data_IF_593147707260
#
_entry.id   IF_593147707260
#
_cell.length_a   1.000
_cell.length_b   1.000
_cell.length_c   1.000
_cell.angle_alpha   90.00
_cell.angle_beta   90.00
_cell.angle_gamma   90.00
#
_symmetry.space_group_name_H-M   'P 1'
#
loop_
_entity.id
_entity.type
_entity.pdbx_description
1 polymer ?
#
# COMPACT_ATOMS: atom_id res chain seq x y z
N UNK A 1 -8.54 14.93 30.65
CA UNK A 1 -8.09 13.83 30.35
C UNK A 1 -8.92 12.72 30.85
N UNK A 2 -9.11 13.17 32.34
CA UNK A 2 -10.24 12.62 33.06
C UNK A 2 -12.00 12.07 33.02
N UNK A 3 -11.76 13.39 32.06
CA UNK A 3 -13.37 13.60 31.73
C UNK A 3 -13.28 12.52 30.34
N UNK A 4 -12.61 12.57 29.72
CA UNK A 4 -12.31 11.75 28.42
C UNK A 4 -12.51 10.05 28.84
N UNK A 5 -11.26 10.17 29.72
CA UNK A 5 -11.26 8.54 30.86
C UNK A 5 -12.68 7.75 30.93
N UNK A 6 -13.63 8.66 32.41
CA UNK A 6 -14.47 8.60 33.03
C UNK A 6 -15.59 8.41 31.58
N UNK A 7 -15.68 9.10 30.52
CA UNK A 7 -17.10 8.60 29.48
C UNK A 7 -16.37 7.21 28.67
N UNK A 8 -15.05 7.29 28.57
CA UNK A 8 -14.58 5.57 27.78
C UNK A 8 -15.40 4.26 29.01
N UNK A 9 -15.03 4.67 30.56
CA UNK A 9 -15.54 3.73 31.48
C UNK A 9 -17.25 3.76 31.59
N UNK A 10 -17.78 5.01 31.15
CA UNK A 10 -19.00 4.63 30.88
C UNK A 10 -19.69 4.09 30.03
N UNK A 11 -18.92 4.20 28.78
CA UNK A 11 -19.24 3.25 27.86
C UNK A 11 -18.92 1.84 27.88
N UNK A 12 -18.15 1.66 28.12
CA UNK A 12 -17.36 -0.35 28.57
C UNK A 12 -18.22 -0.46 29.43
N UNK A 13 -19.20 0.33 30.26
CA UNK A 13 -20.11 -0.46 31.24
C UNK A 13 -21.01 -0.67 31.04
N UNK A 14 -21.42 -0.49 29.34
CA UNK A 14 -22.87 0.02 28.99
C UNK A 14 -22.68 -1.69 28.44
N UNK A 15 -23.97 -2.79 28.39
CA UNK A 15 -24.22 -3.93 27.90
C UNK A 15 -25.26 -3.99 26.81
N UNK A 16 -23.81 -4.67 25.68
CA UNK A 16 -24.51 -4.61 24.10
C UNK A 16 -25.47 -6.00 23.60
N UNK A 17 -25.16 -6.50 25.00
CA UNK A 17 -25.98 -8.06 24.82
C UNK A 17 -27.70 -7.61 24.51
N UNK A 18 -28.56 -6.86 24.49
CA UNK A 18 -29.80 -6.39 24.88
C UNK A 18 -29.91 -5.72 23.70
N UNK A 19 -28.96 -5.02 22.65
CA UNK A 19 -29.32 -4.02 21.83
C UNK A 19 -29.28 -4.62 20.44
N UNK A 20 -30.44 -4.46 19.51
CA UNK A 20 -31.19 -5.15 17.95
C UNK A 20 -29.80 -4.21 17.05
N UNK A 21 -29.81 -4.65 15.69
CA UNK A 21 -28.89 -4.42 14.84
C UNK A 21 -29.78 -2.86 14.46
N UNK A 22 -30.35 -1.73 14.66
CA UNK A 22 -30.64 -0.52 14.36
C UNK A 22 -30.16 0.10 15.63
N UNK A 23 -30.13 -0.22 16.99
CA UNK A 23 -30.03 0.21 17.94
C UNK A 23 -28.62 0.74 18.31
N UNK A 24 -27.67 -0.81 17.55
CA UNK A 24 -25.82 -1.02 17.26
C UNK A 24 -25.82 -0.06 16.45
N UNK A 25 -26.17 0.26 15.04
CA UNK A 25 -25.92 1.31 14.24
C UNK A 25 -25.83 2.37 14.81
N UNK A 26 -27.00 2.95 15.33
CA UNK A 26 -26.95 4.30 15.95
C UNK A 26 -26.43 4.48 17.25
N UNK A 27 -25.70 3.37 17.67
CA UNK A 27 -24.31 3.67 19.35
C UNK A 27 -23.19 4.18 18.25
N UNK A 28 -23.36 2.92 17.22
CA UNK A 28 -21.89 3.31 16.62
C UNK A 28 -21.52 4.35 15.88
N UNK A 29 -22.59 4.97 14.88
CA UNK A 29 -21.85 6.26 14.19
C UNK A 29 -21.15 7.34 15.15
N UNK A 30 -22.28 7.80 15.79
CA UNK A 30 -21.21 8.62 17.01
C UNK A 30 -19.96 8.33 17.71
N UNK A 31 -19.92 6.91 18.17
CA UNK A 31 -18.69 6.47 18.66
C UNK A 31 -17.50 6.59 17.20
N UNK A 32 -17.76 6.44 15.47
CA UNK A 32 -16.68 6.36 14.77
C UNK A 32 -16.61 7.81 14.82
N UNK A 33 -17.19 8.78 14.96
CA UNK A 33 -17.64 10.09 15.07
C UNK A 33 -16.57 10.45 15.76
N UNK A 34 -16.62 10.22 16.89
CA UNK A 34 -15.73 10.73 18.17
C UNK A 34 -14.09 9.99 18.32
N UNK A 35 -13.94 8.43 17.61
CA UNK A 35 -12.62 7.92 17.21
C UNK A 35 -11.99 8.69 15.81
N UNK A 36 -12.74 9.43 15.09
CA UNK A 36 -12.01 10.44 14.16
C UNK A 36 -11.63 11.58 14.19
N UNK A 37 -12.26 12.47 15.46
CA UNK A 37 -11.84 13.50 16.24
C UNK A 37 -10.41 13.75 17.11
N UNK A 38 -10.72 12.11 17.81
CA UNK A 38 -9.75 11.71 18.59
C UNK A 38 -8.27 11.44 17.78
N UNK A 39 -8.35 11.00 16.94
CA UNK A 39 -7.51 11.09 15.57
C UNK A 39 -6.78 11.98 15.06
N UNK A 40 -8.13 13.02 15.25
CA UNK A 40 -7.51 14.77 14.79
C UNK A 40 -6.50 15.31 15.63
N UNK A 41 -6.93 15.40 16.87
CA UNK A 41 -6.15 15.24 18.47
C UNK A 41 -4.96 14.70 18.67
N UNK A 42 -4.81 13.81 17.93
CA UNK A 42 -3.40 13.07 17.93
C UNK A 42 -2.71 12.98 16.97
N UNK A 43 -2.80 13.67 15.70
CA UNK A 43 -2.24 14.13 14.55
C UNK A 43 -1.67 15.80 15.00
N UNK A 44 -2.40 16.60 15.75
CA UNK A 44 -2.13 17.67 15.93
C UNK A 44 -0.83 17.57 16.76
N UNK A 45 -1.79 17.13 18.07
CA UNK A 45 -0.37 16.75 19.01
C UNK A 45 0.51 16.21 18.84
N UNK A 46 1.29 15.15 17.61
CA UNK A 46 2.08 14.69 17.18
C UNK A 46 2.75 15.98 16.70
N UNK A 47 2.10 16.79 16.09
CA UNK A 47 2.80 17.94 15.27
C UNK A 47 3.57 18.70 16.26
N UNK A 48 2.47 19.00 16.96
CA UNK A 48 3.09 20.12 18.15
C UNK A 48 4.33 19.78 18.97
N UNK A 49 4.10 18.18 19.24
CA UNK A 49 5.15 17.58 19.87
C UNK A 49 6.47 17.55 19.18
N UNK A 50 6.43 17.41 17.66
CA UNK A 50 7.46 17.58 16.60
C UNK A 50 8.39 19.14 16.70
N UNK A 51 7.64 20.29 16.24
CA UNK A 51 7.76 21.32 16.35
C UNK A 51 8.49 21.55 17.71
N UNK A 52 8.13 21.22 18.85
CA UNK A 52 8.71 21.57 19.96
C UNK A 52 10.35 20.75 20.51
N UNK A 53 10.49 19.78 19.62
CA UNK A 53 11.58 18.82 19.54
C UNK A 53 11.27 17.98 21.04
N UNK A 54 9.53 17.35 21.56
CA UNK A 54 9.66 16.71 22.30
C UNK A 54 10.24 15.62 22.42
N UNK A 55 10.25 14.82 21.21
CA UNK A 55 10.96 13.41 21.49
C UNK A 55 12.21 13.62 22.42
N UNK A 56 13.05 14.29 22.01
CA UNK A 56 14.26 14.59 22.93
C UNK A 56 14.41 14.76 24.64
N UNK A 57 13.11 14.42 25.08
CA UNK A 57 13.24 14.42 26.39
C UNK A 57 12.98 13.04 26.94
N UNK A 58 13.09 12.45 25.99
CA UNK A 58 12.94 10.74 26.25
C UNK A 58 14.17 9.94 25.47
N UNK A 59 15.22 11.03 24.95
CA UNK A 59 16.89 10.58 24.47
C UNK A 59 16.25 10.39 22.65
N UNK A 60 15.15 10.60 22.18
CA UNK A 60 14.83 10.59 20.86
C UNK A 60 15.14 11.25 19.83
N UNK A 61 15.01 11.29 18.65
CA UNK A 61 15.41 12.14 17.93
C UNK A 61 14.06 12.78 16.69
N UNK A 62 12.93 11.87 16.96
CA UNK A 62 12.19 12.18 15.98
C UNK A 62 10.93 11.55 16.67
N UNK A 63 9.73 12.12 16.03
CA UNK A 63 8.26 11.47 16.29
C UNK A 63 7.93 10.16 15.87
N UNK A 64 8.67 9.72 15.09
CA UNK A 64 8.26 8.70 14.70
C UNK A 64 8.95 7.61 15.06
N UNK A 65 10.03 7.96 15.72
CA UNK A 65 11.08 6.99 16.92
C UNK A 65 10.56 6.74 17.71
N UNK A 66 9.56 7.98 18.59
CA UNK A 66 8.94 8.00 20.05
C UNK A 66 7.69 7.03 19.86
N UNK A 67 6.97 7.55 18.87
CA UNK A 67 5.58 6.80 18.63
C UNK A 67 5.93 5.57 18.35
N UNK A 68 6.77 4.59 17.75
CA UNK A 68 6.92 3.15 17.49
C UNK A 68 7.81 2.17 18.88
N UNK A 69 8.32 3.43 19.39
CA UNK A 69 9.20 2.64 20.78
C UNK A 69 8.00 3.18 22.20
N UNK A 70 7.32 4.16 22.31
CA UNK A 70 6.26 4.53 23.45
C UNK A 70 5.32 3.99 23.26
N UNK A 71 4.59 4.58 22.27
CA UNK A 71 2.86 4.03 21.57
C UNK A 71 3.06 3.08 20.72
N UNK A 72 4.06 2.08 20.88
CA UNK A 72 3.95 0.54 19.93
C UNK A 72 3.49 0.95 18.70
N UNK A 73 3.00 1.84 18.00
CA UNK A 73 2.71 1.83 16.70
C UNK A 73 4.06 0.90 15.96
N UNK A 74 2.86 0.56 14.79
CA UNK A 74 3.31 -0.15 13.21
C UNK A 74 4.62 1.37 12.58
N UNK A 75 5.39 0.70 12.12
CA UNK A 75 6.05 1.75 10.98
C UNK A 75 5.29 2.42 10.24
N UNK A 76 4.31 2.20 9.23
CA UNK A 76 3.80 2.72 8.56
C UNK A 76 2.32 3.68 9.46
N UNK A 77 2.25 3.34 10.53
CA UNK A 77 1.18 4.36 11.00
C UNK A 77 1.70 4.88 11.79
N UNK A 78 3.13 4.76 12.72
CA UNK A 78 3.72 6.38 12.61
C UNK A 78 4.30 7.10 11.98
N UNK A 79 3.93 6.76 10.97
CA UNK A 79 4.85 7.44 9.63
C UNK A 79 3.31 8.40 9.11
N UNK A 80 2.26 7.32 8.71
CA UNK A 80 1.05 8.32 8.76
C UNK A 80 0.54 9.26 9.68
N UNK A 81 0.29 8.93 11.26
CA UNK A 81 0.14 9.80 11.76
C UNK A 81 1.01 11.44 12.00
N UNK A 82 2.31 10.85 12.06
CA UNK A 82 3.22 12.20 11.87
C UNK A 82 3.31 12.75 10.71
N UNK A 83 2.77 12.31 9.11
CA UNK A 83 2.53 12.93 7.34
C UNK A 83 1.17 13.59 8.32
N UNK A 84 0.23 13.45 8.22
CA UNK A 84 -1.01 13.73 8.87
C UNK A 84 -0.69 15.21 9.59
N UNK A 85 -0.25 15.26 10.70
CA UNK A 85 -0.65 16.39 11.60
C UNK A 85 0.36 17.42 10.74
N UNK A 86 2.10 16.94 9.86
CA UNK A 86 2.04 18.05 9.00
C UNK A 86 1.37 18.57 7.56
N UNK A 87 0.97 17.53 7.44
CA UNK A 87 0.02 18.28 5.64
C UNK A 87 -1.09 18.82 6.60
N UNK A 88 -1.84 19.03 7.94
CA UNK A 88 -3.21 20.14 8.50
C UNK A 88 -2.41 21.15 8.42
N UNK A 89 -1.59 21.43 8.35
CA UNK A 89 -1.09 23.15 8.24
C UNK A 89 -1.12 23.64 6.69
N UNK A 90 -1.39 23.04 5.59
CA UNK A 90 -1.30 23.14 4.32
C UNK A 90 -2.77 23.21 4.03
N UNK A 91 -3.87 22.40 4.55
CA UNK A 91 -5.20 21.73 4.34
C UNK A 91 -5.69 22.25 5.33
N UNK A 92 -6.32 23.16 5.15
CA UNK A 92 -7.32 23.66 6.60
C UNK A 92 -8.44 23.23 6.52
N UNK A 93 -8.86 22.88 5.09
CA UNK A 93 -10.64 22.66 5.05
C UNK A 93 -10.16 20.83 5.40
N UNK A 94 -9.06 20.29 4.88
CA UNK A 94 -9.25 18.85 5.96
C UNK A 94 -9.30 18.88 7.34
N UNK A 95 -8.09 20.06 7.99
CA UNK A 95 -7.81 20.29 9.06
C UNK A 95 -9.47 20.05 9.82
N UNK A 96 -10.34 21.24 9.51
CA UNK A 96 -11.60 21.11 9.92
C UNK A 96 -12.89 20.20 9.86
N UNK A 97 -12.91 19.35 8.89
CA UNK A 97 -13.44 18.03 8.60
C UNK A 97 -13.40 17.00 9.41
N UNK A 98 -11.34 16.87 9.76
CA UNK A 98 -11.39 15.66 10.38
C UNK A 98 -11.10 16.11 12.15
N UNK A 99 -11.08 17.32 12.50
CA UNK A 99 -11.53 17.96 13.58
C UNK A 99 -13.04 17.81 14.15
N UNK A 100 -13.73 17.36 12.97
CA UNK A 100 -15.47 17.64 12.86
C UNK A 100 -15.98 16.32 13.12
N UNK A 101 -14.90 15.17 13.12
CA UNK A 101 -15.12 13.75 13.19
C UNK A 101 -15.46 13.23 11.20
N UNK A 102 -15.93 14.13 10.46
CA UNK A 102 -16.15 14.00 9.56
C UNK A 102 -15.15 13.42 8.38
N UNK A 103 -14.10 13.58 8.46
CA UNK A 103 -13.12 12.85 7.65
C UNK A 103 -12.54 11.07 8.64
N UNK A 104 -12.17 10.07 8.25
CA UNK A 104 -11.57 9.19 9.46
C UNK A 104 -9.98 9.47 8.77
N UNK A 105 -9.36 8.87 10.12
CA UNK A 105 -7.57 9.45 9.97
C UNK A 105 -7.12 8.42 8.63
N UNK A 106 -7.85 7.39 8.23
CA UNK A 106 -7.24 6.55 7.15
C UNK A 106 -7.25 7.61 5.62
N UNK A 107 -8.51 8.27 5.74
CA UNK A 107 -8.61 9.10 4.78
C UNK A 107 -7.52 10.31 4.50
N UNK A 108 -7.60 11.13 5.54
CA UNK A 108 -6.85 12.51 6.13
C UNK A 108 -5.34 11.76 6.06
N UNK A 109 -4.64 10.38 6.34
CA UNK A 109 -3.51 9.99 5.86
C UNK A 109 -3.08 9.61 4.63
N UNK A 110 -4.66 9.73 3.99
CA UNK A 110 -4.03 9.51 1.81
C UNK A 110 -4.00 10.83 1.74
N UNK A 111 -4.84 11.60 2.05
CA UNK A 111 -5.02 13.01 1.40
C UNK A 111 -3.77 13.64 1.73
N UNK A 112 -3.47 13.41 3.19
CA UNK A 112 -1.71 14.27 3.45
C UNK A 112 -0.61 14.00 2.34
N UNK A 113 -0.96 13.14 1.69
CA UNK A 113 0.34 12.82 0.68
C UNK A 113 0.57 14.29 -0.34
N UNK A 114 -0.54 14.35 -0.72
CA UNK A 114 -0.95 15.65 -1.39
C UNK A 114 -0.21 17.21 -0.71
N UNK A 115 -0.18 16.76 0.34
CA UNK A 115 1.03 17.87 1.18
C UNK A 115 2.12 18.19 1.61
N UNK A 116 2.89 16.47 0.69
CA UNK A 116 4.27 16.43 0.70
C UNK A 116 4.75 17.16 0.03
N UNK A 117 5.85 17.93 0.50
CA UNK A 117 6.87 18.67 -0.16
C UNK A 117 7.17 19.27 -2.07
N UNK A 118 7.49 17.67 -2.19
CA UNK A 118 7.52 17.31 -3.32
C UNK A 118 6.53 17.58 -4.20
N UNK A 119 5.24 17.02 -3.93
CA UNK A 119 3.60 17.42 -4.41
C UNK A 119 3.20 19.14 -4.42
N UNK A 120 3.57 19.87 -3.00
CA UNK A 120 4.03 21.17 -3.14
C UNK A 120 4.37 22.15 -4.21
N UNK A 121 5.24 21.40 -4.51
CA UNK A 121 6.32 22.18 -5.35
C UNK A 121 5.90 22.04 -6.49
N UNK A 122 5.64 20.73 -7.14
CA UNK A 122 5.36 20.62 -8.00
C UNK A 122 3.66 21.29 -8.84
N UNK A 123 3.05 21.25 -7.33
CA UNK A 123 1.61 22.12 -7.47
C UNK A 123 2.00 23.63 -8.02
N UNK A 124 2.82 24.39 -7.28
CA UNK A 124 3.11 25.75 -7.15
C UNK A 124 3.77 26.28 -8.77
N UNK A 125 4.59 24.91 -9.15
CA UNK A 125 5.35 25.35 -10.82
C UNK A 125 4.07 24.80 -12.32
N UNK A 126 3.60 24.05 -11.32
CA UNK A 126 1.90 24.25 -12.72
C UNK A 126 1.14 24.90 -12.04
N UNK A 127 0.95 25.93 -11.51
CA UNK A 127 -0.16 26.93 -11.02
C UNK A 127 -1.25 25.92 -10.58
N UNK A 128 -0.98 25.23 -9.53
CA UNK A 128 -2.49 24.51 -8.95
C UNK A 128 -2.51 25.23 -7.77
N UNK A 129 -3.61 25.65 -7.19
CA UNK A 129 -3.75 25.67 -5.93
C UNK A 129 -4.37 24.82 -5.36
N UNK A 130 -3.63 24.85 -4.39
CA UNK A 130 -3.74 23.90 -3.08
C UNK A 130 -5.31 24.38 -2.52
N UNK A 131 -5.28 25.29 -2.27
CA UNK A 131 -6.54 25.44 -1.11
C UNK A 131 -8.38 25.09 -2.16
N UNK A 132 -7.76 25.00 -3.19
CA UNK A 132 -9.18 24.22 -4.63
C UNK A 132 -8.80 22.94 -4.33
N UNK A 133 -7.95 22.26 -4.30
CA UNK A 133 -7.24 20.66 -4.06
C UNK A 133 -8.01 20.13 -2.97
N UNK A 134 -7.45 20.78 -1.31
CA UNK A 134 -7.74 20.93 -0.09
C UNK A 134 -9.75 20.37 0.05
N UNK A 135 -9.93 21.54 -0.62
CA UNK A 135 -11.84 21.42 -0.73
C UNK A 135 -12.16 20.55 -1.57
N UNK A 136 -11.64 20.05 -2.88
CA UNK A 136 -12.21 18.79 -3.74
C UNK A 136 -12.13 17.66 -2.80
N UNK A 137 -10.71 17.70 -2.46
CA UNK A 137 -10.88 15.99 -1.83
C UNK A 137 -11.08 15.94 -0.33
N UNK A 138 -11.35 16.96 0.18
CA UNK A 138 -11.96 17.18 1.35
C UNK A 138 -13.49 16.50 1.16
N UNK A 139 -13.84 17.30 0.19
CA UNK A 139 -15.36 17.29 -0.09
C UNK A 139 -15.95 15.71 -0.71
N UNK A 140 -14.92 15.08 -1.55
CA UNK A 140 -14.91 13.44 -1.52
C UNK A 140 -14.93 12.61 -0.45
N UNK A 141 -13.76 13.12 0.63
CA UNK A 141 -13.43 12.09 1.73
C UNK A 141 -15.00 12.35 2.96
N UNK A 142 -15.44 13.80 2.60
CA UNK A 142 -16.81 13.71 3.49
C UNK A 142 -18.04 13.22 2.83
N UNK A 143 -18.12 12.47 1.84
CA UNK A 143 -19.47 12.10 1.20
C UNK A 143 -19.18 10.46 0.71
N UNK A 144 -18.00 10.40 0.40
CA UNK A 144 -17.53 8.90 -0.06
C UNK A 144 -17.01 7.97 1.01
N UNK A 145 -17.00 6.55 0.24
CA UNK A 145 -15.65 5.48 1.15
C UNK A 145 -14.53 5.80 1.32
N UNK A 146 -13.73 5.48 1.70
CA UNK A 146 -12.15 5.54 1.69
C UNK A 146 -11.58 4.87 0.55
N UNK A 147 -12.06 4.21 -0.65
CA UNK A 147 -11.35 3.73 -1.67
C UNK A 147 -11.78 5.31 -2.83
N UNK A 148 -13.06 5.34 -2.83
CA UNK A 148 -12.66 6.41 -3.64
C UNK A 148 -11.77 7.93 -3.57
N UNK A 149 -12.04 7.74 -2.10
CA UNK A 149 -10.79 8.70 -1.60
C UNK A 149 -9.38 8.50 -2.11
N UNK A 150 -9.18 7.66 -1.69
CA UNK A 150 -7.86 6.83 -2.26
C UNK A 150 -7.17 7.24 -4.18
N UNK A 151 -8.76 7.01 -4.18
CA UNK A 151 -8.72 6.95 -5.90
C UNK A 151 -8.24 8.16 -6.57
N UNK A 152 -9.01 9.28 -5.84
CA UNK A 152 -9.54 10.54 -6.57
C UNK A 152 -7.57 11.29 -5.72
N UNK A 153 -7.09 11.02 -5.01
CA UNK A 153 -5.82 11.16 -4.42
C UNK A 153 -5.01 10.79 -5.62
N UNK A 154 -5.32 9.54 -5.42
CA UNK A 154 -3.75 8.69 -6.48
C UNK A 154 -4.16 9.76 -8.12
N UNK A 155 -5.47 10.04 -8.63
CA UNK A 155 -5.25 10.46 -9.81
C UNK A 155 -4.89 11.80 -9.79
N UNK A 156 -4.90 12.71 -8.79
CA UNK A 156 -4.23 13.99 -8.30
C UNK A 156 -2.82 13.58 -8.13
N UNK A 157 -2.33 12.60 -8.19
CA UNK A 157 -0.93 13.12 -7.97
C UNK A 157 -0.33 12.53 -9.02
N UNK A 158 -1.01 11.69 -9.94
CA UNK A 158 -0.29 10.74 -10.95
C UNK A 158 -0.33 12.02 -12.35
N UNK A 159 -1.62 12.87 -12.15
CA UNK A 159 -1.56 14.10 -13.09
C UNK A 159 -0.25 15.20 -12.62
N UNK A 160 0.06 15.38 -11.33
CA UNK A 160 0.92 16.56 -10.82
C UNK A 160 2.51 15.47 -11.40
N UNK A 161 2.28 14.41 -11.60
CA UNK A 161 3.95 14.12 -12.04
C UNK A 161 3.69 14.53 -13.50
N UNK A 162 4.58 14.96 -13.89
CA UNK A 162 5.19 15.70 -14.85
C UNK A 162 5.80 14.94 -15.92
N UNK A 163 6.96 13.91 -15.22
CA UNK A 163 7.71 13.21 -15.77
C UNK A 163 6.80 11.54 -16.26
N UNK A 164 5.54 11.72 -15.34
CA UNK A 164 4.47 10.22 -15.90
C UNK A 164 4.97 9.07 -15.02
N UNK A 165 4.37 7.93 -14.55
CA UNK A 165 5.06 6.61 -14.28
C UNK A 165 6.11 6.46 -14.88
N UNK A 166 7.39 6.06 -14.70
CA UNK A 166 8.47 5.70 -14.72
C UNK A 166 7.69 4.18 -15.34
N UNK A 167 8.22 3.32 -16.80
CA UNK A 167 7.22 2.60 -17.74
C UNK A 167 7.56 1.64 -16.81
N UNK A 168 6.67 0.90 -15.68
CA UNK A 168 7.13 -0.56 -15.44
C UNK A 168 7.29 -1.67 -16.43
N UNK A 169 8.92 -2.01 -16.58
CA UNK A 169 9.63 -2.55 -17.64
C UNK A 169 9.00 -4.39 -17.28
N UNK A 170 7.81 -4.52 -16.78
CA UNK A 170 7.34 -5.56 -16.39
C UNK A 170 5.36 -5.70 -16.50
N UNK A 171 5.01 -3.99 -17.21
CA UNK A 171 3.67 -3.72 -17.60
C UNK A 171 3.85 -4.84 -18.96
N UNK A 172 2.24 -5.37 -19.38
CA UNK A 172 2.19 -6.35 -19.82
C UNK A 172 2.48 -7.97 -19.55
N UNK A 173 3.46 -7.90 -18.31
CA UNK A 173 3.95 -9.31 -18.34
C UNK A 173 3.08 -10.12 -17.26
N UNK A 174 2.88 -10.64 -17.22
CA UNK A 174 1.74 -12.07 -15.97
C UNK A 174 2.52 -13.18 -15.90
N UNK A 175 2.76 -13.73 -14.96
CA UNK A 175 2.86 -15.12 -15.00
C UNK A 175 1.85 -15.52 -13.42
N UNK A 176 1.00 -16.27 -13.99
CA UNK A 176 0.72 -17.28 -12.42
C UNK A 176 0.37 -18.33 -12.79
N UNK A 177 0.81 -18.97 -11.76
CA UNK A 177 1.23 -20.32 -11.66
C UNK A 177 0.25 -21.09 -10.31
N UNK A 178 -0.30 -21.99 -10.44
CA UNK A 178 -1.38 -22.36 -9.47
C UNK A 178 -0.98 -23.47 -9.02
N UNK A 179 -0.64 -24.10 -8.01
CA UNK A 179 -0.50 -25.43 -8.03
C UNK A 179 -1.65 -26.32 -7.04
N UNK A 180 -2.49 -27.65 -7.37
CA UNK A 180 -3.00 -27.95 -7.10
C UNK A 180 -3.02 -29.20 -5.93
N UNK A 181 -3.69 -29.47 -5.61
CA UNK A 181 -4.03 -30.32 -3.81
C UNK A 181 -2.97 -31.69 -4.68
N UNK A 182 -3.29 -32.33 -5.73
CA UNK A 182 -2.36 -33.26 -6.59
C UNK A 182 -1.12 -33.33 -6.57
N UNK A 183 -0.58 -32.03 -6.62
CA UNK A 183 0.74 -31.73 -6.85
C UNK A 183 0.67 -31.14 -8.28
N UNK A 184 -0.34 -31.32 -9.38
CA UNK A 184 0.28 -31.04 -10.97
C UNK A 184 0.01 -29.33 -10.80
N UNK A 185 0.62 -28.57 -11.49
CA UNK A 185 0.85 -26.91 -11.80
C UNK A 185 0.03 -26.80 -12.77
N UNK A 186 -1.06 -25.75 -12.78
CA UNK A 186 -1.50 -25.08 -13.62
C UNK A 186 -1.13 -23.26 -13.88
N UNK A 187 -0.42 -23.21 -15.47
CA UNK A 187 -0.49 -21.57 -15.27
C UNK A 187 -1.03 -20.64 -16.24
N UNK A 188 -0.90 -19.25 -15.89
CA UNK A 188 -1.73 -18.44 -17.35
C UNK A 188 -0.34 -17.79 -17.20
N UNK A 189 0.21 -17.10 -18.39
CA UNK A 189 1.16 -16.20 -18.74
C UNK A 189 0.45 -14.58 -19.97
N UNK A 190 0.85 -14.04 -19.91
CA UNK A 190 0.56 -12.80 -20.74
C UNK A 190 1.91 -12.26 -20.72
N UNK A 191 2.37 -12.08 -21.96
CA UNK A 191 3.78 -11.58 -21.84
C UNK A 191 4.06 -10.43 -23.47
N UNK A 192 4.56 -9.72 -23.25
CA UNK A 192 5.13 -8.74 -24.44
C UNK A 192 5.77 -10.00 -25.25
N UNK A 193 5.93 -9.36 -26.78
CA UNK A 193 6.66 -10.03 -27.90
C UNK A 193 8.06 -10.53 -27.06
N UNK A 194 8.78 -9.40 -26.54
CA UNK A 194 10.44 -9.98 -26.38
C UNK A 194 10.44 -11.10 -25.34
N UNK A 195 9.79 -11.05 -24.10
CA UNK A 195 8.83 -11.96 -22.74
C UNK A 195 8.56 -13.08 -23.12
N UNK A 196 7.77 -13.01 -24.62
CA UNK A 196 7.38 -14.47 -24.98
C UNK A 196 7.85 -15.19 -25.21
N UNK A 197 9.10 -14.62 -26.56
CA UNK A 197 10.27 -15.24 -27.30
C UNK A 197 11.09 -15.63 -26.35
N UNK A 198 11.77 -15.42 -25.15
CA UNK A 198 12.28 -15.72 -24.08
C UNK A 198 12.23 -16.72 -23.25
N UNK A 199 10.84 -16.93 -23.21
CA UNK A 199 10.41 -18.08 -22.33
C UNK A 199 9.82 -18.84 -23.33
N UNK A 200 9.27 -19.04 -24.45
CA UNK A 200 9.66 -19.92 -25.52
C UNK A 200 11.01 -20.37 -26.00
N UNK A 201 12.05 -19.79 -25.83
CA UNK A 201 13.34 -20.24 -26.26
C UNK A 201 13.40 -20.73 -25.37
N UNK A 202 13.55 -20.54 -23.60
CA UNK A 202 13.91 -21.40 -22.25
C UNK A 202 13.52 -22.89 -22.39
N UNK A 203 12.25 -22.47 -22.60
CA UNK A 203 10.86 -23.95 -22.67
C UNK A 203 11.76 -25.01 -24.06
N UNK A 204 11.87 -24.44 -25.16
CA UNK A 204 12.36 -25.25 -25.94
C UNK A 204 13.32 -25.84 -25.90
N UNK A 205 14.57 -25.01 -24.75
CA UNK A 205 15.78 -25.39 -24.58
C UNK A 205 16.10 -26.23 -23.89
N UNK A 206 14.75 -26.75 -22.93
CA UNK A 206 14.22 -27.28 -22.10
C UNK A 206 14.56 -28.38 -22.26
N UNK A 207 12.90 -28.36 -23.22
CA UNK A 207 12.79 -29.82 -23.73
C UNK A 207 13.89 -30.51 -24.80
N UNK A 208 14.26 -29.83 -25.42
CA UNK A 208 15.84 -30.19 -26.49
C UNK A 208 16.75 -31.03 -25.79
N UNK A 209 17.17 -30.06 -24.34
CA UNK A 209 18.08 -31.11 -23.25
C UNK A 209 17.33 -32.16 -22.41
N UNK A 210 16.24 -32.02 -22.16
CA UNK A 210 15.74 -33.28 -21.97
C UNK A 210 15.59 -34.69 -22.71
N UNK A 211 15.87 -34.62 -24.34
CA UNK A 211 15.98 -35.67 -25.54
C UNK A 211 17.14 -35.99 -25.36
N UNK A 212 17.16 -37.13 -24.16
CA UNK A 212 18.26 -38.00 -23.91
C UNK A 212 18.19 -39.16 -25.48
N UNK A 213 19.35 -39.58 -25.66
CA UNK A 213 18.75 -40.42 -26.78
C UNK A 213 18.06 -41.79 -26.72
N UNK A 214 16.66 -41.94 -27.57
CA UNK A 214 15.60 -42.89 -27.19
C UNK A 214 14.55 -42.06 -27.07
N UNK A 215 13.93 -41.64 -27.09
CA UNK A 215 12.47 -40.40 -27.24
C UNK A 215 12.02 -40.77 -28.53
N UNK A 216 11.43 -41.38 -28.99
CA UNK A 216 10.50 -41.31 -30.09
C UNK A 216 9.19 -40.63 -30.31
N UNK A 217 8.88 -40.19 -29.28
CA UNK A 217 7.14 -39.68 -29.19
C UNK A 217 7.36 -38.35 -29.81
N UNK A 218 6.08 -38.36 -30.91
CA UNK A 218 5.69 -37.15 -31.45
C UNK A 218 5.03 -36.27 -30.43
N UNK A 219 4.61 -35.18 -31.33
CA UNK A 219 3.82 -33.52 -30.46
C UNK A 219 2.73 -33.76 -30.09
N UNK A 220 2.16 -35.14 -30.34
CA UNK A 220 0.48 -34.89 -30.89
C UNK A 220 -0.06 -35.84 -29.47
N UNK A 221 1.27 -36.63 -28.13
CA UNK A 221 0.58 -37.76 -27.48
C UNK A 221 1.16 -37.24 -26.35
N UNK A 222 0.74 -36.79 -25.39
CA UNK A 222 0.97 -36.50 -24.10
C UNK A 222 -0.24 -36.51 -23.20
N UNK A 223 -0.69 -37.63 -22.74
CA UNK A 223 -0.84 -38.15 -21.29
C UNK A 223 -0.87 -39.35 -21.07
N UNK A 224 -0.61 -40.32 -19.83
CA UNK A 224 0.53 -39.66 -18.80
C UNK A 224 1.76 -40.98 -18.42
N UNK A 225 2.20 -40.44 -17.65
CA UNK A 225 2.96 -41.43 -17.22
C UNK A 225 5.08 -41.23 -16.91
N UNK A 226 5.36 -41.47 -15.51
CA UNK A 226 4.84 -41.78 -14.59
C UNK A 226 5.74 -40.74 -13.62
N UNK A 227 5.77 -41.16 -12.57
CA UNK A 227 6.26 -40.66 -10.97
C UNK A 227 7.89 -40.89 -11.40
N UNK A 228 8.54 -39.57 -11.86
CA UNK A 228 10.45 -40.21 -12.00
C UNK A 228 10.37 -38.83 -10.25
N UNK A 229 10.66 -39.38 -9.56
CA UNK A 229 11.69 -38.92 -8.07
C UNK A 229 12.75 -38.49 -8.59
N UNK A 230 13.19 -37.22 -8.55
CA UNK A 230 14.86 -36.60 -8.79
C UNK A 230 14.78 -35.91 -7.57
N UNK A 231 15.32 -36.57 -6.71
CA UNK A 231 15.76 -35.72 -5.31
C UNK A 231 16.62 -34.81 -5.53
N UNK A 232 16.79 -33.79 -4.94
CA UNK A 232 17.91 -32.66 -4.45
C UNK A 232 19.08 -32.24 -5.40
N UNK A 233 19.54 -31.31 -6.02
CA UNK A 233 20.91 -30.90 -6.30
C UNK A 233 21.00 -29.51 -5.78
N UNK A 234 21.78 -29.64 -4.76
CA UNK A 234 21.55 -27.83 -4.48
C UNK A 234 23.10 -27.39 -5.12
N UNK A 235 22.82 -26.45 -5.80
CA UNK A 235 24.08 -25.76 -6.14
C UNK A 235 24.70 -24.34 -5.22
N UNK A 236 25.95 -24.57 -5.43
CA UNK A 236 26.35 -24.09 -4.48
C UNK A 236 27.10 -22.20 -4.77
N UNK A 237 26.93 -21.06 -4.04
CA UNK A 237 27.18 -19.72 -4.94
C UNK A 237 28.17 -19.63 -5.52
N UNK A 238 28.18 -19.25 -6.92
CA UNK A 238 29.71 -18.62 -7.49
C UNK A 238 29.24 -19.12 -9.23
N UNK A 239 28.60 -20.49 -9.55
CA UNK A 239 28.30 -20.72 -11.09
C UNK A 239 27.21 -19.98 -11.86
N UNK A 240 27.45 -18.82 -12.01
CA UNK A 240 26.33 -17.91 -13.12
C UNK A 240 27.60 -17.51 -14.34
N UNK A 241 27.44 -18.11 -15.18
CA UNK A 241 28.07 -18.05 -16.62
C UNK A 241 27.61 -16.57 -17.18
N UNK A 242 28.27 -15.66 -17.24
CA UNK A 242 27.64 -14.06 -17.73
C UNK A 242 27.91 -14.24 -19.54
N UNK A 243 27.03 -14.08 -20.30
CA UNK A 243 27.38 -12.98 -21.17
C UNK A 243 28.80 -13.14 -21.98
N UNK A 244 28.91 -13.76 -23.19
CA UNK A 244 30.00 -13.33 -23.76
C UNK A 244 28.81 -12.79 -25.22
N UNK A 245 29.19 -11.03 -25.06
CA UNK A 245 28.79 -10.54 -26.15
C UNK A 245 29.35 -11.23 -27.58
N UNK A 246 29.04 -11.45 -28.94
CA UNK A 246 29.89 -11.30 -30.02
C UNK A 246 28.79 -11.04 -31.52
N UNK A 247 29.91 -9.96 -31.99
CA UNK A 247 29.52 -9.48 -33.13
C UNK A 247 30.94 -8.13 -33.67
N UNK A 248 31.02 -8.46 -34.87
CA UNK A 248 30.64 -8.96 -35.97
C UNK A 248 32.26 -9.05 -36.95
N UNK A 249 32.51 -9.77 -37.62
CA UNK A 249 32.93 -9.89 -39.33
C UNK A 249 32.58 -11.19 -39.65
#
# INVERSE_FOLDING_TARGET
MDELTAALDALAAEDLAPLFGPALLDRLRPLLAAQNRLAAEVARTVREAELSGAPEVDGLTTMTSWLRGHAHLADAEAARVVRTGRALAHLPGLAAAFAAGQVTGGQAGVIARVAESEHRAAAAEQGVDLAVVDGLLTGVATSHPYADTAQAVHHYLDRLDADGPEPDPTEGRRLVLTTHADGSLSGRSELDPVGGEKLQTALESLVQAGRAAGDDRTRASSRPMPSCSCATTSWPPGACPRCAATSPR
#
